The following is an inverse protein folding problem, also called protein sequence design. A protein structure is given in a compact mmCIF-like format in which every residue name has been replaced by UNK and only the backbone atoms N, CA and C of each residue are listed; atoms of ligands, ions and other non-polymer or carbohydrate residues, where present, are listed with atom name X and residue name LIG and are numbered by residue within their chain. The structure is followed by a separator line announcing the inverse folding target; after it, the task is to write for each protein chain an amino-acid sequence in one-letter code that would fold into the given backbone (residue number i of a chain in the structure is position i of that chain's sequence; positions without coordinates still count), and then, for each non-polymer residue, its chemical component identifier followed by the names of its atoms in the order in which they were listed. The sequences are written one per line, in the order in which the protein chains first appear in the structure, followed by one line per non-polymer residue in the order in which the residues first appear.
data_IF_014882241341
#
_entry.id   IF_014882241341
#
_cell.length_a   1.000
_cell.length_b   1.000
_cell.length_c   1.000
_cell.angle_alpha   90.00
_cell.angle_beta   90.00
_cell.angle_gamma   90.00
#
_symmetry.space_group_name_H-M   'P 1'
#
loop_
_entity.id
_entity.type
_entity.pdbx_description
1 polymer ?
#
# COMPACT_ATOMS: atom_id res chain seq x y z
N UNK A 1 -9.86 2.66 -18.72
CA UNK A 1 -10.89 2.01 -18.17
C UNK A 1 -10.47 1.36 -16.27
N UNK A 2 -10.88 1.14 -15.46
CA UNK A 2 -10.57 0.73 -14.38
C UNK A 2 -10.78 -0.60 -13.49
N UNK A 3 -9.80 -1.86 -13.49
CA UNK A 3 -10.27 -2.52 -12.82
C UNK A 3 -9.62 -3.20 -11.85
N UNK A 4 -10.53 -3.84 -11.37
CA UNK A 4 -10.44 -4.69 -9.80
C UNK A 4 -9.47 -6.22 -10.18
N UNK A 5 -8.24 -6.31 -9.47
CA UNK A 5 -7.77 -7.51 -9.39
C UNK A 5 -7.50 -7.88 -7.74
N UNK A 6 -8.92 -9.01 -7.05
CA UNK A 6 -8.98 -9.09 -5.76
C UNK A 6 -8.34 -10.50 -6.07
N UNK A 7 -7.69 -11.38 -4.73
CA UNK A 7 -7.22 -12.39 -4.36
C UNK A 7 -7.15 -12.59 -2.78
N UNK A 8 -7.69 -12.92 -2.49
CA UNK A 8 -8.13 -13.53 -0.79
C UNK A 8 -7.24 -14.76 -0.51
N UNK A 9 -6.83 -15.29 -1.24
CA UNK A 9 -5.52 -16.33 -0.62
C UNK A 9 -3.89 -15.27 -0.68
N UNK A 10 -3.36 -16.24 0.20
CA UNK A 10 -1.97 -15.52 0.51
C UNK A 10 -1.31 -15.68 -0.84
N UNK A 11 -0.28 -14.39 -0.51
CA UNK A 11 0.02 -14.18 -2.14
C UNK A 11 1.84 -13.82 -1.70
N UNK A 12 2.44 -14.75 -2.40
CA UNK A 12 4.11 -14.20 -1.92
C UNK A 12 4.42 -12.84 -2.65
N UNK A 13 5.20 -11.74 -1.86
CA UNK A 13 4.75 -10.45 -2.08
C UNK A 13 5.40 -10.41 -3.23
N UNK A 14 6.95 -11.17 -3.44
CA UNK A 14 7.43 -10.13 -4.82
C UNK A 14 6.73 -10.82 -6.11
N UNK A 15 5.74 -11.67 -6.19
CA UNK A 15 4.70 -12.24 -6.96
C UNK A 15 3.81 -10.54 -7.25
N UNK A 16 3.45 -9.89 -6.45
CA UNK A 16 2.37 -9.26 -6.69
C UNK A 16 3.18 -7.90 -6.65
N UNK A 17 4.39 -7.46 -6.39
CA UNK A 17 5.42 -6.38 -6.53
C UNK A 17 5.74 -6.36 -7.91
N UNK A 18 6.07 -7.30 -8.69
CA UNK A 18 6.39 -7.61 -9.59
C UNK A 18 5.02 -6.92 -11.06
N UNK A 19 4.09 -7.86 -10.19
CA UNK A 19 2.76 -7.08 -11.07
C UNK A 19 2.63 -5.92 -11.04
N UNK A 20 2.69 -5.03 -10.09
CA UNK A 20 2.17 -3.91 -9.75
C UNK A 20 3.67 -3.25 -10.28
N UNK A 21 4.79 -3.46 -10.63
CA UNK A 21 6.08 -2.83 -11.42
C UNK A 21 5.29 -2.67 -12.63
N UNK A 22 5.07 -4.15 -13.44
CA UNK A 22 4.31 -4.04 -14.75
C UNK A 22 3.43 -3.16 -15.00
N UNK A 23 2.27 -3.11 -14.44
CA UNK A 23 1.39 -2.46 -14.46
C UNK A 23 1.28 -0.83 -14.31
N UNK A 24 2.81 -0.41 -13.80
CA UNK A 24 3.09 0.74 -13.29
C UNK A 24 3.98 1.60 -14.47
N UNK A 25 5.05 0.44 -14.91
CA UNK A 25 5.94 0.77 -15.52
C UNK A 25 5.07 0.90 -17.48
N UNK A 26 3.70 0.47 -17.47
CA UNK A 26 2.88 0.08 -18.80
C UNK A 26 2.02 1.11 -18.60
N UNK A 27 1.97 1.74 -17.47
CA UNK A 27 0.92 3.01 -17.53
C UNK A 27 1.64 4.20 -17.84
N UNK A 28 2.63 4.88 -17.21
CA UNK A 28 3.75 5.29 -17.61
C UNK A 28 4.53 5.63 -18.81
N UNK A 29 4.80 4.23 -19.68
CA UNK A 29 4.86 4.19 -20.76
C UNK A 29 3.57 5.01 -21.42
N UNK A 30 2.43 4.29 -21.58
CA UNK A 30 1.32 4.57 -22.75
C UNK A 30 0.97 6.32 -21.93
N UNK A 31 1.68 6.60 -21.24
CA UNK A 31 1.18 8.08 -21.10
C UNK A 31 2.54 9.49 -21.54
N UNK A 32 4.12 8.33 -22.03
CA UNK A 32 4.72 8.78 -23.04
C UNK A 32 4.58 9.06 -24.75
N UNK A 33 3.80 8.19 -25.19
CA UNK A 33 2.94 7.73 -26.07
C UNK A 33 1.72 8.77 -26.54
N UNK A 34 2.33 9.33 -27.53
CA UNK A 34 0.97 10.06 -28.12
C UNK A 34 -0.07 9.99 -28.36
N UNK A 35 -1.41 11.32 -27.47
CA UNK A 35 -2.63 11.20 -27.25
C UNK A 35 -3.28 10.79 -28.40
N UNK A 36 -2.55 9.71 -29.64
CA UNK A 36 -3.54 9.26 -31.18
C UNK A 36 -3.41 7.83 -30.54
N UNK A 37 -2.60 7.33 -29.88
CA UNK A 37 -2.00 5.83 -29.55
C UNK A 37 -3.09 5.21 -28.92
N UNK A 38 -3.98 4.18 -29.49
CA UNK A 38 -5.00 3.47 -28.87
C UNK A 38 -4.34 2.44 -27.61
N UNK A 39 -3.15 2.41 -27.22
CA UNK A 39 -2.64 1.72 -26.16
C UNK A 39 -3.03 2.56 -24.57
N UNK A 40 -3.96 1.61 -24.05
CA UNK A 40 -4.44 1.24 -22.62
C UNK A 40 -4.17 2.11 -21.89
N UNK A 41 -4.60 3.07 -21.65
CA UNK A 41 -4.26 4.09 -19.98
C UNK A 41 -4.95 3.16 -19.23
N UNK A 42 -5.17 1.98 -19.13
CA UNK A 42 -5.86 1.39 -17.90
C UNK A 42 -5.24 1.58 -16.33
N UNK A 43 -6.48 1.78 -15.89
CA UNK A 43 -5.75 1.87 -14.25
C UNK A 43 -6.48 0.52 -13.53
N UNK A 44 -5.31 0.48 -12.22
CA UNK A 44 -5.88 -1.26 -11.67
C UNK A 44 -5.46 -0.88 -9.72
N UNK A 45 -6.74 -1.41 -9.22
CA UNK A 45 -6.27 -1.35 -7.83
C UNK A 45 -6.21 -3.21 -7.67
N UNK A 46 -5.16 -3.46 -7.31
CA UNK A 46 -4.62 -5.10 -6.86
C UNK A 46 -5.39 -4.84 -5.05
N UNK A 47 -6.20 -5.82 -4.51
CA UNK A 47 -6.53 -6.02 -3.39
C UNK A 47 -5.95 -7.65 -3.31
N UNK A 48 -5.55 -7.80 -2.14
CA UNK A 48 -5.19 -9.45 -1.82
C UNK A 48 -4.51 -9.55 -0.67
N UNK A 49 -3.87 -10.73 -0.17
CA UNK A 49 -3.47 -10.21 1.34
C UNK A 49 -2.06 -11.35 0.78
N UNK A 50 -0.98 -11.26 1.95
CA UNK A 50 0.10 -11.69 1.83
C UNK A 50 0.51 -12.72 2.64
N UNK A 51 1.14 -13.87 2.60
CA UNK A 51 2.13 -14.40 2.85
C UNK A 51 3.15 -13.27 4.42
N UNK A 52 3.44 -13.74 4.90
CA UNK A 52 4.09 -12.98 6.64
C UNK A 52 5.36 -12.48 5.91
N UNK A 53 5.45 -11.02 5.86
CA UNK A 53 6.66 -10.51 5.08
C UNK A 53 6.68 -9.12 5.73
N UNK A 54 8.18 -8.43 5.59
CA UNK A 54 8.38 -7.27 5.98
C UNK A 54 8.80 -6.25 5.06
N UNK A 55 8.29 -5.48 4.92
CA UNK A 55 8.74 -4.43 3.75
C UNK A 55 8.98 -3.04 4.56
N UNK A 56 10.28 -2.73 3.52
CA UNK A 56 11.42 -1.55 4.01
C UNK A 56 10.72 -0.34 2.71
N UNK A 57 10.44 0.89 3.69
CA UNK A 57 10.19 2.09 3.01
C UNK A 57 11.64 2.78 3.02
N UNK A 58 11.36 3.88 2.15
CA UNK A 58 12.70 4.78 1.88
C UNK A 58 12.80 5.90 3.01
N UNK A 59 12.33 5.46 4.11
CA UNK A 59 12.50 6.46 5.65
C UNK A 59 12.79 5.21 6.45
N UNK A 60 13.20 4.10 6.59
CA UNK A 60 13.58 2.90 7.44
C UNK A 60 15.12 3.49 7.65
N UNK A 61 15.15 3.31 9.00
CA UNK A 61 16.30 3.68 9.48
C UNK A 61 16.57 1.98 10.81
N UNK A 62 17.90 1.64 10.94
CA UNK A 62 17.88 0.76 11.96
C UNK A 62 17.44 0.74 13.14
N UNK A 63 17.10 1.87 13.74
CA UNK A 63 16.35 2.09 14.73
C UNK A 63 15.08 1.57 15.07
N UNK A 64 14.53 1.35 13.44
CA UNK A 64 13.09 1.02 13.35
C UNK A 64 12.44 -0.60 13.60
N UNK A 65 14.12 -0.91 13.82
CA UNK A 65 14.17 -2.85 14.42
C UNK A 65 14.33 -3.11 15.69
N UNK A 66 12.97 -3.45 16.54
CA UNK A 66 13.46 -3.99 17.60
C UNK A 66 14.27 -5.64 17.70
N UNK A 67 14.28 -6.34 16.84
CA UNK A 67 14.96 -7.35 16.87
C UNK A 67 16.23 -7.13 15.65
N UNK A 68 16.96 -7.81 15.72
CA UNK A 68 18.13 -7.82 14.72
C UNK A 68 17.51 -8.38 13.44
N UNK A 69 17.60 -7.82 12.17
CA UNK A 69 17.02 -8.13 10.62
C UNK A 69 17.34 -9.40 10.28
N UNK A 70 17.80 -10.39 11.20
CA UNK A 70 17.96 -12.10 11.30
C UNK A 70 17.83 -12.76 11.98
N UNK A 71 16.89 -12.02 12.78
CA UNK A 71 16.32 -12.91 14.02
C UNK A 71 14.67 -12.39 13.72
N UNK A 72 14.16 -12.05 12.82
CA UNK A 72 12.80 -11.38 12.24
C UNK A 72 12.08 -12.66 12.16
N UNK A 73 10.44 -12.94 12.23
CA UNK A 73 9.74 -14.11 12.09
C UNK A 73 9.34 -14.12 11.05
N UNK A 74 10.05 -13.31 10.20
CA UNK A 74 9.36 -13.66 8.64
C UNK A 74 10.39 -13.05 7.66
N UNK A 75 10.48 -12.96 6.18
CA UNK A 75 11.48 -12.61 5.67
C UNK A 75 11.26 -10.79 5.08
N UNK A 76 12.34 -10.38 4.95
CA UNK A 76 12.24 -8.64 4.27
C UNK A 76 12.50 -8.39 2.68
N UNK A 77 11.59 -7.55 2.54
CA UNK A 77 11.69 -6.86 0.58
C UNK A 77 11.96 -5.28 1.29
N UNK A 78 13.04 -4.80 0.31
CA UNK A 78 13.34 -3.49 0.50
C UNK A 78 12.29 -3.20 -1.09
N UNK A 79 12.21 -2.09 -0.46
CA UNK A 79 10.92 -1.45 -1.25
C UNK A 79 11.14 -0.01 -1.78
N UNK A 80 10.42 0.98 -2.45
CA UNK A 80 10.47 2.45 -3.46
C UNK A 80 9.48 2.95 -2.52
N UNK A 81 8.66 2.64 -1.58
CA UNK A 81 7.24 2.81 -0.95
C UNK A 81 7.92 4.45 0.09
N UNK A 82 7.00 4.96 -0.04
CA UNK A 82 6.91 6.18 0.72
C UNK A 82 6.81 5.46 2.45
N UNK A 83 7.48 6.11 3.83
CA UNK A 83 7.15 5.43 4.88
C UNK A 83 8.57 4.39 5.41
N UNK A 84 8.48 3.93 6.44
CA UNK A 84 9.20 2.91 7.37
C UNK A 84 8.95 2.09 7.21
N UNK A 85 9.86 0.85 8.05
CA UNK A 85 9.20 -0.39 7.73
C UNK A 85 7.66 -1.00 8.28
N UNK A 86 7.50 -1.84 7.73
CA UNK A 86 5.76 -1.96 8.38
C UNK A 86 5.90 -4.00 7.82
N UNK A 87 4.92 -4.59 8.52
CA UNK A 87 4.91 -5.86 8.40
C UNK A 87 2.98 -6.07 7.73
N UNK A 88 3.21 -7.00 6.23
CA UNK A 88 2.15 -7.57 5.84
C UNK A 88 1.99 -9.01 5.83
N UNK A 89 0.96 -9.53 6.42
CA UNK A 89 0.58 -10.97 6.86
C UNK A 89 -0.86 -11.55 6.31
N UNK A 90 -1.14 -12.50 6.85
CA UNK A 90 -2.48 -13.03 7.11
C UNK A 90 -3.60 -12.34 7.30
N UNK A 91 -5.23 -12.50 6.93
CA UNK A 91 -6.01 -11.60 7.48
C UNK A 91 -5.61 -9.83 7.63
N UNK A 92 -4.64 -9.50 6.59
CA UNK A 92 -4.61 -8.23 6.32
C UNK A 92 -4.88 -7.73 5.03
N UNK A 93 -5.89 -6.89 4.82
CA UNK A 93 -5.99 -6.69 3.44
C UNK A 93 -5.09 -5.81 2.82
N UNK A 94 -4.33 -5.70 1.88
CA UNK A 94 -3.33 -4.97 1.03
C UNK A 94 -3.97 -4.30 0.01
N UNK A 95 -4.41 -3.31 -0.90
CA UNK A 95 -4.67 -2.68 -1.70
C UNK A 95 -3.46 -1.63 -2.31
N UNK A 96 -3.52 -2.14 -3.31
CA UNK A 96 -2.55 -0.92 -4.79
C UNK A 96 -2.76 -0.90 -5.63
N UNK A 97 -3.29 0.53 -5.57
CA UNK A 97 -3.80 1.56 -6.38
C UNK A 97 -2.74 2.25 -7.36
N UNK A 98 -3.04 1.29 -9.10
CA UNK A 98 -1.78 1.86 -9.82
C UNK A 98 -3.04 2.89 -11.20
N UNK A 99 -2.78 4.14 -10.34
CA UNK A 99 -3.16 5.31 -11.22
C UNK A 99 -2.55 6.46 -11.80
N UNK A 100 -3.06 6.76 -12.91
CA UNK A 100 -2.60 8.24 -12.93
C UNK A 100 -3.64 9.36 -12.59
N UNK A 101 -2.80 10.09 -11.35
CA UNK A 101 -3.11 11.24 -10.53
C UNK A 101 -3.31 12.76 -11.53
N UNK A 102 -3.17 12.48 -12.80
CA UNK A 102 -3.00 13.68 -13.40
C UNK A 102 -4.48 13.62 -14.37
N UNK A 103 -4.78 12.60 -14.68
CA UNK A 103 -5.94 11.98 -15.49
C UNK A 103 -7.27 12.51 -14.18
N UNK A 104 -7.26 12.30 -13.19
CA UNK A 104 -7.99 12.74 -11.69
C UNK A 104 -7.94 14.20 -11.46
N UNK A 105 -6.86 14.89 -11.94
CA UNK A 105 -6.89 16.46 -11.51
C UNK A 105 -6.08 16.49 -9.90
N UNK A 106 -5.70 15.16 -9.67
CA UNK A 106 -5.13 15.73 -8.19
C UNK A 106 -3.23 15.19 -7.89
N UNK A 107 -3.47 15.70 -7.02
CA UNK A 107 -1.59 15.39 -6.17
C UNK A 107 -1.67 14.26 -5.56
N UNK A 108 -0.17 13.57 -5.50
CA UNK A 108 -0.29 12.35 -4.57
C UNK A 108 -1.08 12.86 -3.02
N UNK A 109 -0.64 14.32 -2.36
CA UNK A 109 -1.02 14.54 -1.25
C UNK A 109 -2.80 14.14 -0.76
N UNK A 110 -3.23 14.36 -1.79
CA UNK A 110 -5.16 14.34 -2.17
C UNK A 110 -4.87 12.97 -2.29
N UNK A 111 -4.43 12.13 -2.91
CA UNK A 111 -4.66 10.99 -3.26
C UNK A 111 -4.55 9.94 -1.95
N UNK A 112 -3.41 10.60 -0.81
CA UNK A 112 -3.29 9.54 0.34
C UNK A 112 -4.65 9.99 1.12
N UNK A 113 -5.38 11.59 1.15
CA UNK A 113 -6.19 11.93 1.70
C UNK A 113 -7.75 10.92 1.34
N UNK A 114 -8.04 10.71 0.05
CA UNK A 114 -8.79 10.12 -0.82
C UNK A 114 -8.66 8.56 0.24
N UNK A 115 -7.27 7.68 0.23
CA UNK A 115 -7.18 6.65 0.69
C UNK A 115 -7.81 6.55 1.87
N UNK A 116 -7.19 7.47 2.66
CA UNK A 116 -7.53 7.63 4.43
C UNK A 116 -9.13 7.84 3.90
N UNK A 117 -9.79 7.81 3.98
CA UNK A 117 -11.42 8.53 3.35
C UNK A 117 -11.97 7.46 3.04
N UNK A 118 -11.59 6.70 1.83
CA UNK A 118 -11.93 5.53 1.71
C UNK A 118 -12.08 4.25 3.07
N UNK A 119 -10.97 4.36 3.42
CA UNK A 119 -10.49 3.65 4.82
C UNK A 119 -11.28 3.81 5.88
N UNK A 120 -11.75 4.90 6.23
CA UNK A 120 -12.66 5.58 7.08
C UNK A 120 -14.27 5.35 6.90
N UNK A 121 -14.28 5.01 5.75
CA UNK A 121 -15.52 4.96 4.98
C UNK A 121 -16.11 2.93 5.04
N UNK A 122 -15.40 2.79 5.23
CA UNK A 122 -15.30 1.09 5.28
C UNK A 122 -15.86 0.94 6.51
N UNK A 123 -14.57 1.16 7.40
CA UNK A 123 -14.43 1.15 9.02
C UNK A 123 -16.13 1.48 9.66
N UNK A 124 -16.70 2.47 9.17
CA UNK A 124 -17.74 3.07 9.77
C UNK A 124 -18.74 2.52 9.34
N UNK A 125 -18.90 1.13 8.29
CA UNK A 125 -20.32 0.48 7.97
C UNK A 125 -20.19 -0.68 8.89
N UNK A 126 -18.88 -0.81 9.26
CA UNK A 126 -18.81 -2.09 10.57
C UNK A 126 -18.60 -1.27 11.64
N UNK A 127 -19.32 -0.25 12.21
CA UNK A 127 -19.43 0.79 13.91
C UNK A 127 -17.81 1.20 14.28
N UNK A 128 -16.87 1.38 13.22
CA UNK A 128 -15.51 1.17 13.73
C UNK A 128 -15.47 2.51 13.94
N UNK A 129 -15.28 3.63 15.03
CA UNK A 129 -15.05 5.07 14.81
C UNK A 129 -13.06 5.04 14.37
N UNK A 130 -12.64 5.63 13.74
CA UNK A 130 -11.56 5.75 13.30
C UNK A 130 -11.54 6.92 13.09
N UNK A 131 -10.01 7.42 12.80
CA UNK A 131 -10.00 8.78 12.60
C UNK A 131 -8.27 8.87 11.72
N UNK A 132 -7.85 9.83 10.97
CA UNK A 132 -6.58 10.47 10.70
C UNK A 132 -5.36 10.94 11.98
N UNK A 133 -4.43 10.65 11.42
CA UNK A 133 -3.24 11.11 12.75
C UNK A 133 -2.53 11.98 12.14
N UNK A 134 -1.94 12.92 13.09
CA UNK A 134 -0.45 13.39 12.85
C UNK A 134 0.80 12.76 12.69
N UNK A 135 0.74 11.83 13.06
CA UNK A 135 1.78 10.94 13.56
C UNK A 135 2.36 10.21 11.60
N UNK A 136 1.63 10.84 10.94
CA UNK A 136 1.74 10.37 9.46
C UNK A 136 0.67 10.21 8.15
N UNK A 137 0.32 9.33 7.51
CA UNK A 137 -0.39 8.87 6.83
C UNK A 137 -0.44 7.38 7.15
N UNK A 138 -1.91 7.31 7.08
CA UNK A 138 -2.56 6.05 8.12
C UNK A 138 -3.61 6.10 8.67
N UNK A 139 -4.82 5.24 9.16
CA UNK A 139 -5.67 5.25 10.00
C UNK A 139 -5.74 4.66 10.98
N UNK A 140 -6.08 5.32 12.46
CA UNK A 140 -6.23 4.33 13.94
C UNK A 140 -7.66 4.90 14.43
N UNK A 141 -7.57 3.59 15.07
CA UNK A 141 -8.26 3.40 16.26
C UNK A 141 -8.22 4.11 17.58
N UNK A 142 -8.50 4.55 18.43
CA UNK A 142 -7.64 5.11 19.37
C UNK A 142 -6.56 5.45 19.33
N UNK A 143 -5.63 4.80 20.26
CA UNK A 143 -4.07 5.45 19.70
C UNK A 143 -3.63 4.16 18.80
N UNK A 144 -4.39 3.39 18.35
CA UNK A 144 -3.69 1.66 17.48
C UNK A 144 -4.05 2.35 15.94
N UNK A 145 -2.99 2.26 14.89
CA UNK A 145 -3.08 2.23 13.59
C UNK A 145 -3.37 0.91 13.09
N UNK A 146 -4.54 1.28 12.98
CA UNK A 146 -5.25 -0.15 11.98
C UNK A 146 -5.12 -0.27 10.47
N UNK A 147 -4.71 0.85 10.09
CA UNK A 147 -4.71 0.67 8.41
C UNK A 147 -3.01 1.51 8.48
N UNK A 148 -1.84 0.94 7.73
CA UNK A 148 -0.80 1.78 7.77
C UNK A 148 -0.93 2.08 5.85
N UNK A 149 -0.20 3.39 5.82
CA UNK A 149 -0.36 4.00 3.95
C UNK A 149 0.85 4.06 3.39
N UNK A 150 1.42 3.37 2.50
CA UNK A 150 2.57 3.68 2.29
C UNK A 150 2.52 3.92 0.24
N UNK A 151 2.78 5.23 -0.25
CA UNK A 151 2.65 5.48 -1.52
C UNK A 151 4.04 5.40 -2.74
N UNK A 152 4.18 5.11 -3.38
CA UNK A 152 5.19 5.92 -4.57
C UNK A 152 4.29 6.68 -5.79
N UNK A 153 4.81 7.61 -6.03
CA UNK A 153 4.47 8.38 -7.72
C UNK A 153 5.90 8.33 -8.01
N UNK A 154 5.46 8.31 -9.74
CA UNK A 154 6.52 8.79 -10.76
C UNK A 154 5.99 9.18 -11.97
N UNK A 155 5.75 10.52 -12.39
CA UNK A 155 4.83 10.90 -13.33
C UNK A 155 3.72 11.21 -13.08
N UNK A 156 3.48 11.28 -11.83
CA UNK A 156 1.72 11.24 -11.02
C UNK A 156 1.00 9.68 -11.59
N UNK A 157 1.60 8.70 -11.80
CA UNK A 157 1.36 7.24 -11.73
C UNK A 157 1.55 7.10 -10.73
N UNK A 158 0.47 6.06 -10.08
CA UNK A 158 1.32 5.33 -7.91
C UNK A 158 1.45 4.11 -8.26
N UNK A 159 1.87 3.69 -7.28
CA UNK A 159 2.18 2.26 -7.32
C UNK A 159 2.21 2.35 -5.23
N UNK A 160 1.88 1.12 -4.78
CA UNK A 160 1.55 0.81 -2.90
C UNK A 160 0.48 1.01 -2.96
N UNK A 161 0.32 1.28 -1.80
CA UNK A 161 -1.15 1.73 -1.01
C UNK A 161 -0.74 1.97 0.27
N UNK A 162 -2.17 1.00 0.68
CA UNK A 162 -2.59 0.73 1.91
C UNK A 162 -2.31 -0.71 2.22
N UNK A 163 -2.66 -1.25 3.63
CA UNK A 163 -2.50 -2.58 4.44
C UNK A 163 -3.35 -2.35 5.64
N UNK A 164 -4.61 -3.03 5.65
CA UNK A 164 -5.90 -3.09 6.63
C UNK A 164 -5.26 -4.00 7.21
N UNK A 165 -5.14 -3.86 8.81
CA UNK A 165 -5.76 -5.26 9.81
C UNK A 165 -6.57 -5.30 9.70
N UNK A 166 -7.45 -6.70 9.68
CA UNK A 166 -8.43 -7.27 9.68
C UNK A 166 -9.03 -7.80 11.26
N UNK A 167 -8.37 -9.10 10.97
CA UNK A 167 -8.24 -10.04 12.15
C UNK A 167 -6.83 -10.76 12.32
N UNK A 168 -5.36 -9.51 11.52
CA UNK A 168 -4.12 -9.66 11.02
C UNK A 168 -3.32 -10.18 12.76
N UNK A 169 -2.14 -11.34 12.85
CA UNK A 169 -1.83 -11.24 14.11
C UNK A 169 -0.60 -9.81 14.02
N UNK A 170 -1.08 -9.66 14.89
CA UNK A 170 -0.58 -8.09 15.22
C UNK A 170 0.95 -8.12 16.32
N UNK A 171 1.59 -9.62 16.41
CA UNK A 171 2.79 -10.05 17.24
C UNK A 171 3.71 -10.03 16.51
N UNK A 172 4.08 -9.73 15.35
CA UNK A 172 4.43 -9.39 14.56
C UNK A 172 5.18 -8.07 14.87
N UNK A 173 4.23 -7.32 14.65
CA UNK A 173 4.66 -5.54 15.45
C UNK A 173 5.72 -5.88 16.27
N UNK A 174 5.40 -6.28 17.28
CA UNK A 174 6.72 -6.12 18.21
C UNK A 174 7.94 -6.39 17.84
N UNK A 175 8.51 -6.78 17.00
CA UNK A 175 9.68 -6.54 16.23
C UNK A 175 10.33 -5.30 15.23
N UNK A 176 9.34 -4.47 15.35
CA UNK A 176 9.19 -3.27 14.66
C UNK A 176 8.69 -2.12 15.30
N UNK A 177 9.26 -0.90 15.24
CA UNK A 177 8.58 0.89 15.89
C UNK A 177 7.75 0.83 14.64
#
# INVERSE_FOLDING_TARGET
MRSYLVNDTPQKYEVVLRQQEELFNALIKAKQIDEASEESKDEYCILCVHDPVYTIGKRTVEDNFLLNMQSLPAPIYKTNRGGEVTFHGHDQWVGYPIFDLEQHGIGLKHHIERLEEAIIFVLSHYGINSHRSDKGAGIWVGNSKICAIGVRASRYVTMHGFALNVNTDLSYYNAIV
#
